data_IF_715127170362
#
_entry.id   IF_715127170362
#
_cell.length_a   1.000
_cell.length_b   1.000
_cell.length_c   1.000
_cell.angle_alpha   90.00
_cell.angle_beta   90.00
_cell.angle_gamma   90.00
#
_symmetry.space_group_name_H-M   'P 1'
#
loop_
_entity.id
_entity.type
_entity.pdbx_description
1 polymer ?
#
# COMPACT_ATOMS: atom_id res chain seq x y z
N UNK A 1 -29.61 -12.41 46.85
CA UNK A 1 -28.46 -12.32 47.59
C UNK A 1 -28.52 -10.87 48.01
N UNK A 2 -29.87 -10.32 49.25
CA UNK A 2 -29.65 -9.95 50.43
C UNK A 2 -29.36 -8.34 50.44
N UNK A 3 -30.21 -7.47 51.31
CA UNK A 3 -31.56 -7.72 51.95
C UNK A 3 -31.70 -6.17 51.97
N UNK A 4 -33.13 -5.91 51.88
CA UNK A 4 -33.74 -5.82 52.98
C UNK A 4 -33.67 -4.10 54.08
N UNK A 5 -35.02 -3.38 54.06
CA UNK A 5 -35.22 -3.06 54.87
C UNK A 5 -36.12 -1.55 54.53
N UNK A 6 -37.21 -1.33 54.97
CA UNK A 6 -37.88 -0.30 55.86
C UNK A 6 -38.37 0.83 54.73
N UNK A 7 -40.01 1.12 55.05
CA UNK A 7 -40.74 1.02 56.03
C UNK A 7 -42.07 1.84 55.84
N UNK A 8 -43.03 1.04 56.13
CA UNK A 8 -44.90 0.69 55.42
C UNK A 8 -45.34 1.69 56.71
N UNK A 9 -45.65 2.73 57.14
CA UNK A 9 -46.62 3.56 57.93
C UNK A 9 -47.99 3.84 56.82
N UNK A 10 -48.99 2.89 57.20
CA UNK A 10 -50.41 3.02 57.28
C UNK A 10 -51.48 3.71 58.59
N UNK A 11 -51.84 4.83 57.94
CA UNK A 11 -53.06 4.94 58.07
C UNK A 11 -54.48 4.46 58.27
N UNK A 12 -55.31 4.38 58.62
CA UNK A 12 -56.82 4.22 58.37
C UNK A 12 -57.26 5.04 59.80
N UNK A 13 -58.38 5.51 60.03
CA UNK A 13 -59.53 6.03 60.42
C UNK A 13 -60.14 5.35 60.44
N UNK A 14 -60.99 5.06 61.31
CA UNK A 14 -62.44 5.26 61.83
C UNK A 14 -62.91 4.69 63.07
N UNK A 15 -64.01 4.91 63.71
CA UNK A 15 -64.74 4.56 65.15
C UNK A 15 -65.30 5.17 66.12
N UNK A 16 -66.05 5.78 66.14
CA UNK A 16 -66.67 6.26 67.37
C UNK A 16 -67.45 5.11 68.15
N UNK A 17 -67.69 5.11 69.37
CA UNK A 17 -68.54 4.89 69.89
C UNK A 17 -68.03 4.98 71.81
N UNK A 18 -68.85 6.43 72.09
CA UNK A 18 -69.21 6.53 73.74
C UNK A 18 -70.99 6.75 73.93
N UNK A 19 -71.15 5.37 74.86
CA UNK A 19 -73.01 5.67 75.51
C UNK A 19 -72.82 5.05 76.75
N UNK A 20 -73.52 4.90 77.28
CA UNK A 20 -74.18 5.87 77.59
C UNK A 20 -74.15 5.75 79.69
N UNK A 21 -74.29 6.95 80.52
CA UNK A 21 -74.77 6.54 82.35
C UNK A 21 -76.04 7.38 82.15
N UNK A 22 -77.07 6.52 82.46
CA UNK A 22 -77.87 7.03 83.11
C UNK A 22 -77.77 7.29 84.68
N UNK A 23 -78.49 8.26 85.40
CA UNK A 23 -79.48 9.01 85.63
C UNK A 23 -80.01 7.78 87.08
N UNK A 24 -79.88 9.37 88.05
CA UNK A 24 -80.87 8.71 89.15
C UNK A 24 -81.11 9.90 90.17
N UNK A 25 -81.90 10.69 91.09
CA UNK A 25 -83.06 10.90 91.41
C UNK A 25 -83.83 11.43 92.49
N UNK A 26 -85.04 12.33 92.06
CA UNK A 26 -85.22 12.76 93.28
C UNK A 26 -85.62 14.51 93.84
N UNK A 27 -86.62 15.08 93.92
CA UNK A 27 -87.77 14.65 94.20
C UNK A 27 -89.30 15.41 93.55
N UNK A 28 -90.24 14.22 93.91
CA UNK A 28 -91.56 15.06 93.83
C UNK A 28 -92.80 15.43 92.60
N UNK A 29 -93.78 14.54 92.16
CA UNK A 29 -95.07 14.48 92.60
C UNK A 29 -95.73 16.04 91.21
N UNK A 30 -96.19 15.18 89.82
CA UNK A 30 -97.56 15.56 89.60
C UNK A 30 -97.69 16.75 89.03
N UNK A 31 -97.92 17.44 88.09
CA UNK A 31 -99.13 17.65 87.22
C UNK A 31 -98.88 16.84 85.56
N UNK A 32 -99.61 16.09 85.23
CA UNK A 32 -98.94 15.17 84.46
C UNK A 32 -100.03 15.67 82.85
N UNK A 33 -99.70 16.92 82.21
CA UNK A 33 -100.47 17.25 81.14
C UNK A 33 -99.75 16.81 80.31
N UNK A 34 -99.81 16.22 78.75
CA UNK A 34 -99.34 15.36 77.92
C UNK A 34 -98.59 17.16 76.81
N UNK A 35 -99.13 18.01 76.85
CA UNK A 35 -98.43 19.03 76.41
C UNK A 35 -97.72 19.41 76.87
N UNK A 36 -97.35 19.25 78.33
CA UNK A 36 -96.48 19.80 79.42
C UNK A 36 -95.00 18.64 78.85
N UNK A 37 -95.50 17.71 78.39
CA UNK A 37 -94.66 16.56 78.03
C UNK A 37 -93.58 17.18 76.58
N UNK A 38 -94.76 17.11 75.42
CA UNK A 38 -94.19 17.94 74.47
C UNK A 38 -93.88 18.91 74.25
N UNK A 39 -94.13 20.10 75.11
CA UNK A 39 -93.21 21.33 75.10
C UNK A 39 -91.65 21.31 76.25
N UNK A 40 -91.58 20.56 76.78
CA UNK A 40 -90.81 19.91 77.59
C UNK A 40 -89.90 19.14 76.84
N UNK A 41 -90.17 18.87 76.04
CA UNK A 41 -89.31 17.45 74.53
C UNK A 41 -88.51 18.44 73.10
N UNK A 42 -89.79 20.09 73.20
CA UNK A 42 -89.02 20.80 72.39
C UNK A 42 -88.53 21.71 73.00
N UNK A 43 -88.61 22.01 74.32
CA UNK A 43 -87.70 22.90 75.15
C UNK A 43 -85.85 22.22 75.06
N UNK A 44 -85.89 20.64 75.12
CA UNK A 44 -85.04 20.01 75.66
C UNK A 44 -84.27 19.87 74.18
N UNK A 45 -84.49 19.83 72.96
CA UNK A 45 -84.30 20.20 71.82
C UNK A 45 -83.19 21.40 71.78
N UNK A 46 -82.01 21.67 72.45
CA UNK A 46 -81.00 22.26 72.09
C UNK A 46 -80.57 22.47 70.95
N UNK A 47 -81.70 22.87 69.61
CA UNK A 47 -81.35 22.97 68.09
C UNK A 47 -80.12 24.09 68.27
N UNK A 48 -79.07 24.94 68.70
CA UNK A 48 -77.88 26.18 68.70
C UNK A 48 -76.89 25.50 69.30
N UNK A 49 -76.67 23.95 69.74
CA UNK A 49 -75.59 23.51 70.02
C UNK A 49 -74.91 22.47 68.72
N UNK A 50 -75.51 22.33 68.25
CA UNK A 50 -75.73 21.24 66.80
C UNK A 50 -75.00 21.83 65.62
N UNK A 51 -74.05 21.71 65.46
CA UNK A 51 -73.20 22.45 64.26
C UNK A 51 -73.86 21.91 62.74
N UNK A 52 -73.44 20.89 62.91
CA UNK A 52 -74.61 19.93 61.72
C UNK A 52 -75.28 19.69 61.42
N UNK A 53 -76.40 19.27 62.42
CA UNK A 53 -77.68 20.15 62.46
C UNK A 53 -78.07 21.27 61.69
N UNK A 54 -77.51 22.67 62.31
CA UNK A 54 -77.52 24.17 61.77
C UNK A 54 -77.21 23.89 60.69
N UNK A 55 -76.34 23.41 60.01
CA UNK A 55 -75.68 23.54 58.59
C UNK A 55 -76.29 22.86 57.69
N UNK A 56 -77.18 21.68 58.20
CA UNK A 56 -77.89 20.54 57.45
C UNK A 56 -79.62 21.66 57.79
N UNK A 57 -79.89 22.13 58.91
CA UNK A 57 -81.48 23.29 58.67
C UNK A 57 -81.38 24.50 57.96
N UNK A 58 -79.66 25.22 57.75
CA UNK A 58 -79.45 26.25 56.49
C UNK A 58 -79.83 25.77 55.54
N UNK A 59 -78.71 24.63 54.80
CA UNK A 59 -79.12 23.98 53.77
C UNK A 59 -80.40 23.78 53.45
N UNK A 60 -81.21 23.04 54.55
CA UNK A 60 -82.96 22.97 53.89
C UNK A 60 -83.79 24.21 54.07
N UNK A 61 -83.15 25.48 54.70
CA UNK A 61 -83.71 26.74 54.58
C UNK A 61 -83.78 27.44 53.30
N UNK A 62 -82.51 26.68 52.76
CA UNK A 62 -82.47 27.79 50.70
C UNK A 62 -83.37 26.66 50.24
N UNK A 63 -83.94 26.07 50.19
CA UNK A 63 -85.22 25.31 49.51
C UNK A 63 -86.71 24.48 50.19
N UNK A 64 -86.98 24.83 51.09
CA UNK A 64 -87.83 24.69 51.79
C UNK A 64 -88.38 25.95 52.64
N UNK A 65 -88.92 27.09 52.12
CA UNK A 65 -89.14 28.04 52.07
C UNK A 65 -90.89 28.33 52.85
N UNK A 66 -91.48 27.17 52.44
CA UNK A 66 -93.25 27.27 52.66
C UNK A 66 -93.18 26.10 53.42
N UNK A 67 -94.09 25.50 54.49
CA UNK A 67 -94.37 24.86 55.57
C UNK A 67 -95.78 24.42 55.55
N UNK A 68 -96.24 24.05 53.76
CA UNK A 68 -97.51 23.16 53.72
C UNK A 68 -97.74 21.91 53.99
N UNK A 69 -99.06 21.26 54.00
CA UNK A 69 -98.84 19.67 54.11
C UNK A 69 -98.07 18.93 52.99
N UNK A 70 -97.97 19.35 51.63
CA UNK A 70 -97.55 18.74 50.62
C UNK A 70 -96.23 18.92 50.62
N UNK A 71 -95.67 19.92 51.24
CA UNK A 71 -94.02 20.17 51.20
C UNK A 71 -93.31 19.37 51.98
N UNK A 72 -94.36 19.35 53.31
CA UNK A 72 -93.81 18.35 54.60
C UNK A 72 -94.03 17.01 53.79
N UNK A 73 -94.68 16.51 53.21
CA UNK A 73 -94.86 15.00 52.72
C UNK A 73 -93.51 14.31 51.38
N UNK A 74 -93.38 15.45 50.67
CA UNK A 74 -92.62 15.46 49.62
C UNK A 74 -91.06 16.00 50.05
N UNK A 75 -90.95 16.68 50.97
CA UNK A 75 -89.27 17.11 51.77
C UNK A 75 -88.37 16.19 51.92
N UNK A 76 -88.30 14.64 52.29
CA UNK A 76 -87.69 14.00 51.63
C UNK A 76 -87.26 13.25 50.37
N UNK A 77 -88.51 13.18 49.41
CA UNK A 77 -87.88 13.39 47.69
C UNK A 77 -87.55 14.09 47.14
N UNK A 78 -87.44 15.67 48.40
CA UNK A 78 -87.03 16.65 47.49
C UNK A 78 -85.64 16.93 47.99
N UNK A 79 -85.21 16.53 48.74
CA UNK A 79 -83.87 16.34 49.69
C UNK A 79 -83.33 15.00 48.81
N UNK A 80 -83.76 14.24 48.89
CA UNK A 80 -83.48 12.74 48.31
C UNK A 80 -83.19 13.39 46.51
N UNK A 81 -83.98 14.12 45.75
CA UNK A 81 -83.32 14.76 44.41
C UNK A 81 -82.62 15.61 44.35
N UNK A 82 -82.54 16.19 45.17
CA UNK A 82 -81.26 17.45 45.55
C UNK A 82 -79.79 16.65 45.34
N UNK A 83 -79.88 15.66 46.49
CA UNK A 83 -78.68 14.93 46.83
C UNK A 83 -78.30 13.98 45.31
N UNK A 84 -79.38 13.53 44.91
CA UNK A 84 -78.75 12.83 43.61
C UNK A 84 -78.54 13.93 42.44
N UNK A 85 -78.82 15.21 41.69
CA UNK A 85 -78.89 16.31 41.21
C UNK A 85 -77.27 16.92 41.82
N UNK A 86 -76.67 16.77 43.16
CA UNK A 86 -74.98 17.71 43.21
C UNK A 86 -74.86 15.99 43.13
N UNK A 87 -75.43 14.75 43.32
CA UNK A 87 -74.16 13.46 42.93
C UNK A 87 -74.04 13.40 41.48
N UNK A 88 -75.06 13.45 40.87
CA UNK A 88 -74.80 13.32 39.02
C UNK A 88 -73.59 14.65 38.68
N UNK A 89 -73.79 16.27 39.46
CA UNK A 89 -73.09 16.96 39.12
C UNK A 89 -71.09 16.50 39.18
N UNK A 90 -71.19 16.12 40.68
CA UNK A 90 -70.11 15.55 40.89
C UNK A 90 -69.32 14.41 40.06
N UNK A 91 -70.20 13.58 39.68
CA UNK A 91 -69.87 12.60 38.44
C UNK A 91 -69.59 12.65 37.60
N UNK A 92 -70.27 13.68 37.09
CA UNK A 92 -70.19 14.61 35.23
C UNK A 92 -68.79 15.44 35.59
N UNK A 93 -68.51 16.00 36.56
CA UNK A 93 -67.27 16.59 37.07
C UNK A 93 -65.74 15.86 36.78
N UNK A 94 -66.17 14.82 37.67
CA UNK A 94 -64.96 13.93 38.17
C UNK A 94 -64.48 13.16 36.70
N UNK A 95 -66.00 12.32 35.83
CA UNK A 95 -65.68 11.88 34.55
C UNK A 95 -64.59 13.11 34.03
N UNK A 96 -64.95 14.38 33.66
CA UNK A 96 -64.20 14.95 32.81
C UNK A 96 -62.63 14.74 33.48
N UNK A 97 -62.48 14.48 34.46
CA UNK A 97 -60.99 14.51 34.98
C UNK A 97 -60.35 13.52 34.83
N UNK A 98 -61.09 11.87 34.96
CA UNK A 98 -61.15 10.98 34.40
C UNK A 98 -60.42 10.76 33.02
N UNK A 99 -61.41 11.27 31.93
CA UNK A 99 -61.14 11.52 30.75
C UNK A 99 -59.32 11.85 30.29
N UNK A 100 -59.27 13.20 30.78
CA UNK A 100 -57.81 14.03 30.74
C UNK A 100 -56.95 12.87 30.87
N UNK A 101 -57.21 12.32 32.61
CA UNK A 101 -56.01 11.34 33.00
C UNK A 101 -55.79 10.10 31.57
N UNK A 102 -57.13 9.77 31.27
CA UNK A 102 -56.73 8.63 30.35
C UNK A 102 -56.17 8.62 29.15
N UNK A 103 -56.70 10.10 28.75
CA UNK A 103 -55.32 10.53 27.54
C UNK A 103 -54.11 10.55 28.41
N UNK A 104 -54.08 11.42 28.87
CA UNK A 104 -52.11 11.42 29.49
C UNK A 104 -51.59 9.82 29.73
N UNK A 105 -52.24 8.98 30.07
CA UNK A 105 -51.70 7.92 30.39
C UNK A 105 -51.46 6.61 28.77
N UNK A 106 -52.20 7.38 27.89
CA UNK A 106 -52.55 6.90 26.79
C UNK A 106 -50.93 7.55 25.88
N UNK A 107 -51.05 8.61 26.20
CA UNK A 107 -49.45 9.33 25.73
C UNK A 107 -48.51 8.70 26.14
N UNK A 108 -48.72 8.90 27.47
CA UNK A 108 -47.56 8.28 28.26
C UNK A 108 -47.12 6.60 27.54
N UNK A 109 -47.91 5.67 27.57
CA UNK A 109 -47.90 4.58 26.88
C UNK A 109 -47.42 4.50 25.26
N UNK A 110 -48.14 5.66 24.29
CA UNK A 110 -47.97 5.76 23.36
C UNK A 110 -46.10 5.90 23.33
N UNK A 111 -45.67 7.15 24.02
CA UNK A 111 -44.44 7.07 24.16
C UNK A 111 -43.35 6.76 24.76
N UNK A 112 -43.77 5.18 25.81
CA UNK A 112 -42.97 4.00 26.37
C UNK A 112 -42.75 3.41 25.29
N UNK A 113 -44.06 3.14 24.23
CA UNK A 113 -43.61 1.82 22.47
C UNK A 113 -42.98 2.95 21.74
N UNK A 114 -42.62 3.94 21.44
CA UNK A 114 -41.71 4.78 20.56
C UNK A 114 -40.26 4.83 21.04
N UNK A 115 -40.17 5.04 22.42
CA UNK A 115 -39.15 4.78 23.29
C UNK A 115 -38.49 3.16 22.78
N UNK A 116 -39.10 2.27 23.17
CA UNK A 116 -38.91 0.89 23.52
C UNK A 116 -38.42 0.64 21.46
N UNK A 117 -39.26 1.23 20.79
CA UNK A 117 -39.01 0.82 18.75
C UNK A 117 -37.96 1.29 18.18
N UNK A 118 -37.59 2.60 18.86
CA UNK A 118 -36.30 3.20 18.59
C UNK A 118 -35.19 3.16 19.35
N UNK A 119 -35.00 2.35 20.78
CA UNK A 119 -34.14 1.67 21.45
C UNK A 119 -34.06 0.52 20.71
N UNK A 120 -34.80 -0.43 20.13
CA UNK A 120 -34.78 -1.37 19.10
C UNK A 120 -34.15 -1.28 18.15
N UNK A 121 -34.03 -0.05 17.15
CA UNK A 121 -33.44 0.52 16.11
C UNK A 121 -32.31 0.60 16.29
N UNK A 122 -31.80 1.11 17.25
CA UNK A 122 -30.61 1.64 17.55
C UNK A 122 -29.66 0.35 18.05
N UNK A 123 -29.95 -0.68 18.91
CA UNK A 123 -29.57 -1.92 19.65
C UNK A 123 -28.99 -2.58 17.77
N UNK A 124 -30.54 -2.98 16.86
CA UNK A 124 -30.24 -3.59 15.62
C UNK A 124 -29.37 -2.77 14.56
N UNK A 125 -29.15 -1.22 14.79
CA UNK A 125 -28.01 -0.80 13.97
C UNK A 125 -26.69 -0.92 14.20
N UNK A 126 -26.56 -1.09 15.59
CA UNK A 126 -25.22 -1.02 16.41
C UNK A 126 -24.68 -2.46 16.14
N UNK A 127 -25.86 -3.37 15.74
CA UNK A 127 -25.22 -4.77 15.96
C UNK A 127 -24.94 -4.47 14.19
N UNK A 128 -25.48 -4.08 13.62
CA UNK A 128 -25.35 -4.23 12.08
C UNK A 128 -24.17 -3.59 11.67
N UNK A 129 -23.84 -2.34 12.34
CA UNK A 129 -22.80 -1.63 12.34
C UNK A 129 -21.52 -2.43 12.64
N UNK A 130 -21.61 -2.87 14.01
CA UNK A 130 -20.35 -3.80 14.31
C UNK A 130 -19.97 -5.10 13.39
N UNK A 131 -21.08 -6.25 12.99
CA UNK A 131 -20.73 -6.85 11.93
C UNK A 131 -20.23 -6.73 10.64
N UNK A 132 -20.45 -5.47 10.63
CA UNK A 132 -19.82 -4.66 9.40
C UNK A 132 -18.37 -4.36 9.63
N UNK A 133 -17.51 -3.51 10.60
CA UNK A 133 -16.56 -3.21 11.12
C UNK A 133 -15.96 -4.65 11.06
N UNK A 134 -17.04 -5.66 11.87
CA UNK A 134 -15.57 -7.18 11.75
C UNK A 134 -15.73 -7.63 10.03
N UNK A 135 -16.33 -7.46 9.77
CA UNK A 135 -16.14 -7.75 8.14
C UNK A 135 -15.12 -7.36 7.37
N UNK A 136 -15.34 -5.94 7.67
CA UNK A 136 -14.09 -4.82 7.16
C UNK A 136 -12.88 -5.11 7.16
N UNK A 137 -12.76 -5.25 8.40
CA UNK A 137 -11.09 -5.61 9.55
C UNK A 137 -10.49 -7.23 9.11
N UNK A 138 -11.31 -8.07 8.43
CA UNK A 138 -11.30 -9.56 8.22
C UNK A 138 -11.08 -9.60 7.07
N UNK A 139 -11.24 -8.39 6.16
CA UNK A 139 -11.36 -8.73 5.15
C UNK A 139 -9.97 -7.34 4.38
N UNK A 140 -9.49 -6.58 5.29
CA UNK A 140 -8.30 -5.92 5.10
C UNK A 140 -7.45 -6.83 5.73
N UNK A 141 -7.43 -7.26 7.10
CA UNK A 141 -6.45 -8.30 7.06
C UNK A 141 -5.70 -9.55 6.10
N UNK A 142 -6.74 -10.21 5.24
CA UNK A 142 -6.93 -11.16 4.11
C UNK A 142 -6.42 -10.62 3.27
N UNK A 143 -6.39 -9.58 3.07
CA UNK A 143 -6.01 -8.43 2.02
C UNK A 143 -4.96 -8.11 1.88
N UNK A 144 -4.04 -8.08 3.13
CA UNK A 144 -2.83 -7.82 3.41
C UNK A 144 -1.67 -8.56 3.54
N UNK A 145 -2.20 -9.98 3.84
CA UNK A 145 -1.76 -11.19 4.09
C UNK A 145 -1.59 -11.63 2.61
N UNK A 146 -2.26 -11.66 1.56
CA UNK A 146 -2.64 -11.63 -0.06
C UNK A 146 -1.15 -10.94 -0.77
N UNK A 147 -0.86 -9.58 -0.06
CA UNK A 147 -0.09 -8.52 -0.53
C UNK A 147 1.54 -9.12 -0.27
N UNK A 148 1.47 -9.59 1.18
CA UNK A 148 2.80 -10.26 1.76
C UNK A 148 2.74 -11.50 1.14
N UNK A 149 2.21 -12.14 0.59
CA UNK A 149 2.62 -13.69 -0.13
C UNK A 149 2.82 -13.59 -1.56
N UNK A 150 2.09 -12.43 -1.73
CA UNK A 150 2.35 -12.05 -3.47
C UNK A 150 4.00 -11.37 -3.51
N UNK A 151 4.37 -10.32 -2.90
CA UNK A 151 5.65 -9.62 -2.46
C UNK A 151 6.47 -10.80 -2.42
N UNK A 152 6.11 -11.97 -1.96
CA UNK A 152 7.35 -13.16 -1.62
C UNK A 152 7.71 -13.90 -2.85
N UNK A 153 6.55 -14.37 -3.33
CA UNK A 153 6.55 -15.37 -4.33
C UNK A 153 6.93 -14.51 -5.63
N UNK A 154 6.72 -13.07 -5.55
CA UNK A 154 7.52 -12.25 -6.56
C UNK A 154 8.79 -12.02 -6.53
N UNK A 155 9.26 -11.94 -4.88
CA UNK A 155 11.08 -11.86 -4.96
C UNK A 155 11.85 -13.52 -5.20
N UNK A 156 11.11 -14.51 -4.56
CA UNK A 156 11.76 -15.53 -5.09
C UNK A 156 11.34 -16.35 -6.12
N UNK A 157 10.68 -15.66 -6.95
CA UNK A 157 10.75 -15.93 -9.08
C UNK A 157 11.48 -15.34 -9.50
N UNK A 158 11.73 -13.73 -9.49
CA UNK A 158 12.81 -12.88 -9.86
C UNK A 158 14.28 -14.08 -9.66
N UNK A 159 14.82 -14.17 -8.09
CA UNK A 159 15.45 -14.84 -7.64
C UNK A 159 16.10 -16.17 -8.21
N UNK A 160 14.76 -17.14 -8.78
CA UNK A 160 14.62 -18.29 -9.56
C UNK A 160 15.52 -17.79 -10.84
N UNK A 161 14.35 -17.05 -11.67
CA UNK A 161 14.98 -16.16 -13.07
C UNK A 161 16.59 -15.96 -12.79
N UNK A 162 16.75 -14.66 -12.26
CA UNK A 162 17.69 -14.68 -12.06
C UNK A 162 18.84 -15.51 -12.11
N UNK A 163 19.24 -16.58 -11.20
CA UNK A 163 19.96 -17.63 -10.81
C UNK A 163 19.96 -18.65 -12.40
N UNK A 164 18.80 -18.63 -12.22
CA UNK A 164 18.54 -19.76 -14.13
C UNK A 164 19.69 -19.18 -15.40
N UNK A 165 19.09 -17.66 -15.28
CA UNK A 165 19.88 -16.84 -16.71
C UNK A 165 20.98 -16.76 -16.66
N UNK A 166 22.05 -16.34 -15.54
CA UNK A 166 23.19 -16.31 -15.15
C UNK A 166 23.93 -17.91 -15.00
N UNK A 167 23.29 -19.06 -15.10
CA UNK A 167 23.53 -19.91 -15.45
C UNK A 167 23.98 -20.20 -17.06
N UNK A 168 22.70 -20.09 -17.72
CA UNK A 168 22.29 -19.83 -19.17
C UNK A 168 23.44 -19.03 -19.94
N UNK A 169 23.91 -17.79 -19.25
CA UNK A 169 24.97 -17.06 -19.68
C UNK A 169 26.70 -17.63 -19.17
N UNK A 170 26.32 -18.08 -18.45
CA UNK A 170 27.95 -18.99 -18.12
C UNK A 170 28.23 -20.36 -18.62
N UNK A 171 27.13 -20.41 -19.36
CA UNK A 171 26.73 -21.84 -20.92
C UNK A 171 27.75 -21.64 -22.05
N UNK A 172 27.42 -20.28 -22.46
CA UNK A 172 27.74 -19.09 -23.37
C UNK A 172 29.23 -19.20 -23.91
N UNK A 173 30.05 -20.69 -24.14
CA UNK A 173 31.35 -20.18 -23.88
C UNK A 173 31.92 -21.18 -25.34
N UNK A 174 30.95 -21.40 -26.48
CA UNK A 174 31.45 -21.34 -27.85
C UNK A 174 31.34 -20.44 -28.81
N UNK A 175 32.70 -20.60 -29.59
CA UNK A 175 32.65 -19.17 -30.67
C UNK A 175 31.04 -18.79 -30.95
N UNK A 176 30.47 -19.13 -31.86
CA UNK A 176 29.06 -19.04 -32.22
C UNK A 176 28.01 -19.44 -31.14
N UNK A 177 27.83 -18.55 -30.44
CA UNK A 177 26.48 -18.67 -29.47
C UNK A 177 25.13 -18.48 -29.84
N UNK A 178 24.18 -19.57 -29.68
CA UNK A 178 23.08 -19.63 -30.21
C UNK A 178 22.32 -18.88 -29.05
N UNK A 179 21.93 -18.05 -28.82
CA UNK A 179 20.77 -17.17 -28.00
C UNK A 179 19.44 -17.47 -28.12
N UNK A 180 19.08 -18.51 -26.67
CA UNK A 180 18.18 -18.86 -26.39
C UNK A 180 17.01 -18.17 -26.45
N UNK A 181 15.52 -18.58 -26.93
CA UNK A 181 14.73 -17.18 -26.97
C UNK A 181 13.54 -17.57 -25.12
N UNK A 182 13.78 -18.33 -24.68
CA UNK A 182 13.98 -18.16 -23.59
C UNK A 182 14.76 -17.15 -22.87
N UNK A 183 15.88 -17.09 -23.18
CA UNK A 183 16.82 -16.02 -22.23
C UNK A 183 16.35 -14.99 -23.26
N UNK A 184 15.99 -14.56 -24.05
CA UNK A 184 15.61 -13.38 -24.23
C UNK A 184 14.61 -12.69 -23.29
N UNK A 185 13.09 -13.76 -23.28
CA UNK A 185 12.15 -13.08 -22.78
C UNK A 185 12.83 -13.23 -20.95
N UNK A 186 13.66 -13.72 -20.27
CA UNK A 186 14.37 -13.50 -19.08
C UNK A 186 14.86 -12.07 -19.54
N UNK A 187 15.64 -12.24 -20.35
CA UNK A 187 16.16 -10.49 -19.70
C UNK A 187 15.02 -9.51 -20.03
N UNK A 188 14.07 -9.27 -21.18
CA UNK A 188 12.80 -8.62 -20.54
C UNK A 188 12.11 -8.83 -19.75
N UNK A 189 12.19 -10.09 -18.82
CA UNK A 189 11.28 -10.05 -17.33
C UNK A 189 12.42 -9.01 -16.52
N UNK A 190 13.47 -9.46 -16.76
CA UNK A 190 14.86 -8.98 -15.90
C UNK A 190 14.84 -7.23 -15.62
N UNK A 191 14.55 -7.08 -16.69
CA UNK A 191 14.76 -5.48 -17.05
C UNK A 191 14.42 -4.35 -16.26
N UNK A 192 12.81 -5.06 -15.06
CA UNK A 192 12.06 -4.26 -14.44
C UNK A 192 12.78 -4.26 -13.06
N UNK A 193 13.85 -5.27 -12.53
CA UNK A 193 14.75 -5.00 -11.56
C UNK A 193 16.31 -4.82 -12.41
N UNK A 194 16.82 -3.75 -12.48
CA UNK A 194 17.89 -2.93 -12.80
C UNK A 194 19.07 -3.45 -12.33
N UNK A 195 19.12 -3.96 -11.47
CA UNK A 195 20.60 -4.37 -10.27
C UNK A 195 20.39 -6.16 -10.61
N UNK A 196 19.61 -6.74 -10.83
CA UNK A 196 19.50 -8.47 -11.51
C UNK A 196 19.80 -8.38 -13.01
N UNK A 197 19.26 -7.36 -13.51
CA UNK A 197 19.49 -7.39 -15.08
C UNK A 197 21.30 -6.88 -15.47
N UNK A 198 21.79 -6.16 -14.65
CA UNK A 198 23.19 -5.54 -15.13
C UNK A 198 23.79 -7.00 -14.50
N UNK A 199 23.39 -7.57 -13.27
CA UNK A 199 24.33 -8.83 -12.99
C UNK A 199 24.54 -9.73 -13.75
N UNK A 200 23.35 -10.28 -14.76
CA UNK A 200 23.42 -10.87 -15.61
C UNK A 200 23.72 -10.53 -16.76
N UNK A 201 24.11 -9.14 -16.87
CA UNK A 201 24.77 -8.58 -18.51
C UNK A 201 26.05 -9.06 -17.81
N UNK A 202 26.67 -8.39 -16.69
CA UNK A 202 28.24 -8.68 -16.75
C UNK A 202 28.43 -10.20 -16.29
N UNK A 203 27.56 -11.44 -16.02
CA UNK A 203 27.94 -12.94 -16.50
C UNK A 203 28.09 -12.85 -17.97
N UNK A 204 27.06 -12.59 -17.88
CA UNK A 204 26.85 -12.76 -19.70
C UNK A 204 28.79 -12.41 -20.42
N UNK A 205 28.95 -11.15 -19.83
CA UNK A 205 30.58 -10.61 -20.67
C UNK A 205 31.43 -11.07 -20.14
N UNK A 206 31.31 -11.73 -19.22
CA UNK A 206 32.37 -12.48 -18.52
C UNK A 206 32.52 -13.90 -18.67
N UNK A 207 31.19 -14.76 -19.27
CA UNK A 207 31.68 -15.94 -19.94
C UNK A 207 32.23 -15.86 -21.36
N UNK A 208 31.48 -14.37 -22.00
CA UNK A 208 32.26 -14.03 -23.22
C UNK A 208 33.57 -13.52 -23.82
N UNK A 209 33.69 -13.09 -22.98
CA UNK A 209 35.31 -12.63 -22.72
C UNK A 209 36.61 -13.47 -22.51
N UNK A 210 36.35 -14.51 -21.76
CA UNK A 210 37.09 -16.12 -21.85
C UNK A 210 37.03 -16.75 -23.08
N UNK A 211 36.11 -16.78 -23.32
CA UNK A 211 35.50 -17.49 -25.04
C UNK A 211 36.50 -16.65 -25.81
N UNK A 212 36.00 -15.49 -26.09
CA UNK A 212 36.92 -14.51 -26.93
C UNK A 212 38.60 -14.44 -26.72
N UNK A 213 39.18 -14.49 -25.51
CA UNK A 213 40.40 -14.60 -25.01
C UNK A 213 40.93 -16.04 -25.90
N UNK A 214 40.20 -17.29 -25.26
CA UNK A 214 40.75 -18.28 -26.07
C UNK A 214 40.67 -18.47 -27.53
N UNK A 215 40.09 -17.78 -28.23
CA UNK A 215 39.94 -18.07 -29.77
C UNK A 215 40.73 -16.94 -30.26
N UNK A 216 40.99 -16.17 -29.28
CA UNK A 216 42.18 -14.84 -30.41
C UNK A 216 43.67 -15.79 -30.14
N UNK A 217 43.75 -16.30 -29.03
CA UNK A 217 44.96 -17.34 -28.72
C UNK A 217 44.91 -18.51 -29.90
N UNK A 218 44.11 -19.16 -29.70
CA UNK A 218 44.03 -20.45 -30.41
C UNK A 218 43.90 -19.78 -32.09
N UNK A 219 43.55 -19.05 -32.44
CA UNK A 219 43.58 -18.63 -33.86
C UNK A 219 45.46 -17.78 -33.94
N UNK A 220 45.72 -17.73 -33.11
CA UNK A 220 47.37 -17.16 -32.75
C UNK A 220 48.33 -18.21 -33.11
N UNK A 221 48.13 -19.35 -32.16
CA UNK A 221 48.11 -20.90 -32.43
C UNK A 221 48.38 -21.74 -32.99
N UNK A 222 47.14 -22.23 -33.09
CA UNK A 222 46.56 -23.63 -33.74
C UNK A 222 45.58 -22.90 -35.18
N UNK A 223 45.02 -21.96 -35.18
CA UNK A 223 44.41 -21.79 -36.25
C UNK A 223 43.27 -21.83 -36.52
N UNK A 224 42.06 -22.21 -37.72
CA UNK A 224 40.92 -22.45 -36.92
C UNK A 224 40.90 -24.24 -37.05
N UNK A 225 39.20 -24.49 -37.44
CA UNK A 225 38.97 -25.93 -36.69
C UNK A 225 39.88 -26.70 -38.04
N UNK A 226 40.66 -27.60 -37.37
CA UNK A 226 41.61 -28.68 -38.24
C UNK A 226 42.78 -27.96 -38.75
N UNK A 227 43.33 -26.78 -38.30
CA UNK A 227 43.93 -26.28 -38.83
C UNK A 227 43.76 -24.92 -40.02
N UNK A 228 43.06 -25.26 -40.26
CA UNK A 228 42.63 -24.01 -41.50
C UNK A 228 41.61 -23.03 -41.01
N UNK A 229 41.50 -21.43 -41.12
CA UNK A 229 43.21 -20.86 -41.89
C UNK A 229 44.45 -21.69 -40.94
N UNK A 230 45.49 -21.11 -41.01
CA UNK A 230 46.59 -21.80 -40.43
C UNK A 230 46.85 -20.68 -39.08
N UNK A 231 47.25 -21.30 -38.18
CA UNK A 231 48.10 -20.23 -37.07
C UNK A 231 48.58 -19.37 -37.71
N UNK A 232 47.80 -17.61 -37.38
CA UNK A 232 48.23 -16.21 -37.57
C UNK A 232 50.06 -16.17 -37.42
N UNK A 233 50.33 -16.87 -36.38
CA UNK A 233 52.21 -16.54 -36.10
C UNK A 233 52.81 -17.45 -37.24
N UNK A 234 52.19 -18.44 -37.97
CA UNK A 234 53.62 -18.89 -39.20
C UNK A 234 53.44 -17.94 -40.04
N UNK A 235 52.72 -16.63 -40.00
CA UNK A 235 52.60 -15.48 -41.07
C UNK A 235 53.63 -14.16 -40.32
N UNK A 236 54.22 -14.41 -39.11
CA UNK A 236 55.35 -14.11 -38.31
C UNK A 236 56.28 -13.06 -39.32
N UNK A 237 56.66 -13.99 -40.41
CA UNK A 237 57.78 -13.41 -41.44
C UNK A 237 57.29 -12.27 -42.13
N UNK A 238 56.08 -11.94 -42.66
CA UNK A 238 55.57 -11.06 -42.60
C UNK A 238 54.71 -9.68 -41.81
N UNK A 239 55.14 -8.92 -41.63
CA UNK A 239 55.07 -7.67 -40.61
C UNK A 239 53.84 -7.75 -40.81
N UNK A 240 53.26 -6.96 -42.17
CA UNK A 240 52.13 -6.15 -42.84
C UNK A 240 50.82 -7.20 -42.40
N UNK A 241 50.88 -8.63 -42.76
CA UNK A 241 50.11 -9.58 -43.07
C UNK A 241 49.97 -9.80 -41.42
N UNK A 242 50.69 -10.16 -40.89
CA UNK A 242 50.52 -10.83 -39.48
C UNK A 242 49.86 -9.52 -38.23
N UNK A 243 50.00 -8.63 -39.02
CA UNK A 243 49.58 -7.39 -37.77
C UNK A 243 48.05 -7.40 -38.47
N UNK A 244 47.94 -7.03 -40.11
CA UNK A 244 46.56 -7.72 -40.36
C UNK A 244 45.67 -8.56 -40.05
N UNK A 245 45.74 -9.54 -39.87
CA UNK A 245 45.80 -10.90 -39.89
C UNK A 245 45.23 -10.89 -38.41
N UNK A 246 45.73 -10.26 -37.28
CA UNK A 246 45.11 -10.10 -36.05
C UNK A 246 44.14 -8.94 -35.84
N UNK A 247 44.18 -8.15 -36.50
CA UNK A 247 43.39 -6.76 -36.37
C UNK A 247 42.28 -7.40 -37.16
N UNK A 248 41.61 -8.06 -38.58
CA UNK A 248 41.18 -8.89 -38.80
C UNK A 248 40.05 -9.40 -38.03
N UNK A 249 40.68 -10.61 -37.35
CA UNK A 249 40.66 -11.08 -36.09
C UNK A 249 39.46 -10.50 -35.14
N UNK A 250 40.18 -9.34 -34.49
CA UNK A 250 39.64 -8.65 -33.41
C UNK A 250 38.32 -7.98 -33.83
N UNK A 251 38.33 -7.46 -35.24
CA UNK A 251 37.06 -7.00 -35.70
C UNK A 251 35.74 -7.48 -35.97
N UNK A 252 36.40 -8.96 -36.44
CA UNK A 252 35.41 -9.49 -37.20
C UNK A 252 35.09 -10.31 -35.42
N UNK A 253 35.04 -10.59 -34.43
CA UNK A 253 35.29 -10.84 -32.83
C UNK A 253 34.67 -9.89 -32.33
N UNK A 254 34.56 -8.69 -32.23
CA UNK A 254 34.23 -7.75 -32.07
C UNK A 254 32.71 -7.52 -32.39
N UNK A 255 32.78 -7.70 -33.84
CA UNK A 255 31.45 -7.57 -34.64
C UNK A 255 30.17 -8.41 -34.47
N UNK A 256 30.82 -9.76 -34.19
CA UNK A 256 30.33 -10.95 -33.56
C UNK A 256 29.77 -10.90 -32.16
N UNK A 257 30.20 -10.47 -31.08
CA UNK A 257 29.74 -10.16 -29.65
C UNK A 257 28.97 -9.05 -29.81
N UNK A 258 28.96 -7.96 -30.91
CA UNK A 258 27.58 -7.08 -30.71
C UNK A 258 26.41 -7.38 -31.22
N UNK A 259 26.72 -8.74 -31.61
CA UNK A 259 25.44 -9.13 -32.58
C UNK A 259 24.49 -10.11 -31.76
N UNK A 260 25.76 -10.83 -30.81
CA UNK A 260 25.49 -11.90 -29.80
C UNK A 260 24.73 -10.49 -28.68
N UNK A 261 24.98 -9.62 -28.57
CA UNK A 261 24.18 -9.01 -27.21
C UNK A 261 23.00 -8.22 -27.88
N UNK A 262 23.15 -7.61 -28.89
CA UNK A 262 21.78 -7.40 -29.72
C UNK A 262 20.75 -8.59 -30.06
N UNK A 263 20.77 -9.94 -30.22
CA UNK A 263 20.07 -10.80 -30.37
C UNK A 263 19.75 -11.24 -28.71
N UNK A 264 20.51 -10.93 -27.38
CA UNK A 264 20.18 -11.22 -26.47
C UNK A 264 18.59 -10.30 -25.99
N UNK A 265 19.55 -8.48 -26.47
CA UNK A 265 18.55 -8.03 -25.64
C UNK A 265 17.74 -7.60 -26.49
N UNK A 266 17.26 -8.00 -28.03
CA UNK A 266 16.03 -7.94 -28.44
C UNK A 266 14.87 -7.44 -28.03
N UNK A 267 14.16 -7.74 -26.68
CA UNK A 267 13.15 -7.24 -26.43
C UNK A 267 13.06 -6.56 -24.92
N UNK A 268 14.28 -6.30 -25.11
CA UNK A 268 14.69 -5.31 -23.62
C UNK A 268 14.22 -4.04 -24.22
N UNK A 269 13.51 -3.28 -23.41
CA UNK A 269 12.70 -1.70 -23.83
C UNK A 269 13.04 -0.44 -23.21
N UNK A 270 14.26 -0.86 -22.04
CA UNK A 270 14.56 0.08 -21.20
C UNK A 270 15.76 1.07 -21.65
N UNK A 271 15.77 2.51 -21.61
CA UNK A 271 16.44 2.99 -22.08
C UNK A 271 17.91 2.84 -21.37
N UNK A 272 18.95 3.31 -22.91
CA UNK A 272 20.12 2.98 -22.41
C UNK A 272 20.94 1.53 -22.95
N UNK A 273 19.63 0.69 -23.77
CA UNK A 273 21.05 -0.65 -23.98
C UNK A 273 21.60 -0.61 -25.15
N UNK A 274 21.60 0.22 -25.45
CA UNK A 274 23.16 0.62 -26.63
C UNK A 274 24.11 0.85 -25.61
N UNK A 275 23.93 1.81 -24.73
CA UNK A 275 24.94 1.86 -24.03
C UNK A 275 25.69 0.42 -22.99
N UNK A 276 24.56 -0.16 -23.06
CA UNK A 276 25.27 -1.48 -22.31
C UNK A 276 25.99 -2.05 -23.37
N UNK A 277 25.39 -2.50 -24.41
CA UNK A 277 26.22 -3.12 -25.25
C UNK A 277 27.49 -2.29 -25.65
N UNK A 278 27.73 -1.49 -25.68
CA UNK A 278 28.92 -0.82 -26.03
C UNK A 278 29.74 -1.26 -25.09
N UNK A 279 29.36 -1.22 -23.10
CA UNK A 279 29.95 -1.30 -22.40
C UNK A 279 30.50 -2.82 -22.25
N UNK A 280 29.57 -3.46 -22.28
CA UNK A 280 29.57 -5.46 -22.35
C UNK A 280 30.56 -5.70 -23.56
N UNK A 281 30.61 -4.99 -24.84
CA UNK A 281 31.67 -5.14 -25.69
C UNK A 281 33.15 -4.86 -25.49
N UNK A 282 32.79 -3.68 -24.82
CA UNK A 282 34.31 -3.02 -24.33
C UNK A 282 35.16 -3.66 -23.79
N UNK A 283 34.15 -4.40 -22.22
CA UNK A 283 34.69 -5.49 -21.36
C UNK A 283 35.07 -6.74 -22.31
N UNK A 284 34.18 -7.42 -23.09
CA UNK A 284 34.61 -8.40 -23.65
C UNK A 284 36.24 -8.05 -24.08
N UNK A 285 36.38 -7.66 -25.15
CA UNK A 285 37.39 -7.10 -26.12
C UNK A 285 38.30 -6.08 -25.44
N UNK A 286 38.53 -6.02 -24.16
CA UNK A 286 40.17 -5.79 -22.76
C UNK A 286 40.45 -6.70 -22.97
N UNK A 287 39.75 -8.09 -22.56
CA UNK A 287 40.86 -9.50 -22.68
C UNK A 287 41.43 -9.52 -23.70
N UNK A 288 41.56 -9.05 -25.05
CA UNK A 288 42.59 -9.50 -25.98
C UNK A 288 43.83 -8.38 -25.87
N UNK A 289 42.92 -7.38 -25.45
CA UNK A 289 44.27 -5.83 -25.33
C UNK A 289 45.80 -6.39 -25.50
N UNK A 290 46.16 -7.18 -24.30
CA UNK A 290 47.27 -7.50 -23.38
C UNK A 290 47.91 -8.73 -24.94
N UNK A 291 47.32 -9.61 -25.35
CA UNK A 291 48.32 -10.31 -26.25
C UNK A 291 48.47 -9.40 -27.40
N UNK A 292 47.38 -8.83 -28.18
CA UNK A 292 47.56 -8.09 -29.74
C UNK A 292 48.79 -7.00 -29.01
N UNK A 293 48.81 -6.65 -27.73
CA UNK A 293 49.80 -5.41 -28.01
C UNK A 293 51.16 -6.01 -27.68
N UNK A 294 51.52 -6.86 -26.46
CA UNK A 294 52.89 -7.88 -27.08
C UNK A 294 53.24 -7.78 -28.44
N UNK A 295 52.63 -8.74 -29.55
CA UNK A 295 52.74 -8.84 -30.41
C UNK A 295 52.72 -8.34 -31.57
N UNK A 296 51.98 -7.02 -31.56
CA UNK A 296 51.74 -5.78 -32.55
C UNK A 296 53.31 -4.72 -32.24
N UNK A 297 53.83 -4.83 -30.56
CA UNK A 297 54.90 -4.21 -30.36
C UNK A 297 56.32 -4.83 -30.49
N UNK A 298 56.37 -6.08 -30.76
CA UNK A 298 57.29 -7.29 -30.99
C UNK A 298 57.66 -6.68 -32.86
N UNK A 299 56.94 -6.88 -33.66
CA UNK A 299 56.73 -6.78 -34.68
C UNK A 299 57.09 -4.97 -35.04
N UNK A 300 56.75 -4.02 -34.14
CA UNK A 300 57.13 -2.63 -34.67
C UNK A 300 58.61 -2.50 -34.25
N UNK A 301 59.41 -3.02 -32.88
CA UNK A 301 60.78 -3.22 -32.36
C UNK A 301 61.30 -3.80 -33.27
N UNK A 302 61.17 -4.76 -34.18
CA UNK A 302 61.89 -5.25 -34.81
C UNK A 302 62.54 -4.45 -35.87
N UNK A 303 62.28 -3.05 -36.45
CA UNK A 303 62.24 -2.31 -37.14
C UNK A 303 62.34 -2.65 -38.83
N UNK A 304 61.34 -3.42 -39.28
CA UNK A 304 61.56 -3.89 -40.42
C UNK A 304 61.49 -3.18 -41.80
N UNK A 305 61.62 -1.75 -41.27
CA UNK A 305 61.83 -0.78 -42.29
C UNK A 305 60.98 -0.01 -42.28
N UNK A 306 61.37 1.69 -42.93
CA UNK A 306 60.40 2.69 -42.80
C UNK A 306 59.23 2.55 -43.33
N UNK A 307 59.12 1.99 -44.75
CA UNK A 307 58.16 1.56 -45.66
C UNK A 307 57.06 0.73 -44.80
N UNK A 308 57.68 -0.56 -44.97
CA UNK A 308 56.46 -1.46 -43.63
C UNK A 308 55.73 -0.54 -42.36
N UNK A 309 56.89 0.24 -41.78
CA UNK A 309 56.03 0.93 -40.33
C UNK A 309 55.43 1.90 -40.65
N UNK A 310 55.26 2.26 -42.03
CA UNK A 310 54.13 3.16 -42.39
C UNK A 310 53.06 2.75 -42.88
N UNK A 311 53.02 1.48 -43.46
CA UNK A 311 51.82 0.84 -44.25
C UNK A 311 51.73 0.35 -42.45
N UNK A 312 52.17 -0.23 -41.81
CA UNK A 312 51.17 -1.09 -40.52
C UNK A 312 50.71 0.35 -39.30
N UNK A 313 51.24 1.64 -39.30
CA UNK A 313 50.71 2.45 -38.90
C UNK A 313 49.40 2.95 -39.45
N UNK A 314 49.20 3.00 -41.07
CA UNK A 314 47.94 3.24 -41.28
C UNK A 314 46.96 2.43 -41.43
N UNK A 315 47.67 0.63 -41.17
CA UNK A 315 46.78 -0.35 -40.76
C UNK A 315 46.08 0.00 -39.81
N UNK A 316 46.71 0.14 -38.65
CA UNK A 316 46.60 0.43 -37.46
C UNK A 316 45.15 1.26 -36.93
N UNK A 317 45.55 2.52 -38.13
CA UNK A 317 44.99 3.84 -37.81
C UNK A 317 43.35 3.60 -38.58
N UNK A 318 43.35 2.47 -39.42
CA UNK A 318 42.30 2.54 -40.37
C UNK A 318 41.23 1.20 -39.65
N UNK A 319 42.07 0.07 -38.89
CA UNK A 319 41.20 -0.67 -37.77
C UNK A 319 40.67 -0.27 -36.39
N UNK A 320 41.43 0.82 -35.94
CA UNK A 320 41.08 2.19 -34.67
C UNK A 320 39.64 2.50 -34.87
N UNK A 321 39.62 3.41 -36.66
CA UNK A 321 38.46 3.91 -36.74
C UNK A 321 37.47 2.96 -37.16
N UNK A 322 37.32 2.16 -37.96
CA UNK A 322 36.69 0.78 -37.90
C UNK A 322 35.77 0.13 -36.61
N UNK A 323 36.82 -0.46 -35.78
CA UNK A 323 36.24 -0.91 -34.63
C UNK A 323 35.45 0.12 -33.55
N UNK A 324 36.12 1.44 -33.81
CA UNK A 324 35.14 2.56 -32.65
C UNK A 324 33.95 2.49 -33.28
N UNK A 325 33.75 2.62 -34.75
CA UNK A 325 32.24 2.57 -34.93
C UNK A 325 31.37 1.31 -35.14
N UNK A 326 31.57 0.40 -34.32
CA UNK A 326 31.47 -0.83 -33.73
C UNK A 326 31.27 -0.60 -32.24
N UNK A 327 32.05 -0.37 -31.40
CA UNK A 327 31.71 0.00 -29.91
C UNK A 327 31.62 1.07 -29.05
N UNK A 328 31.33 2.31 -29.98
CA UNK A 328 31.45 3.50 -29.77
C UNK A 328 32.20 3.76 -28.83
N UNK A 329 31.84 5.07 -27.57
CA UNK A 329 32.81 5.73 -27.00
C UNK A 329 33.42 4.73 -25.70
N UNK A 330 32.65 3.53 -25.65
CA UNK A 330 32.86 3.09 -24.11
C UNK A 330 33.95 1.79 -24.19
N UNK A 331 34.50 1.66 -25.50
CA UNK A 331 35.38 0.45 -24.98
C UNK A 331 37.16 1.50 -25.67
N UNK A 332 37.18 2.14 -24.50
CA UNK A 332 38.34 3.11 -24.04
C UNK A 332 39.06 2.32 -24.29
N UNK A 333 39.35 1.09 -23.60
CA UNK A 333 40.75 0.42 -23.22
C UNK A 333 41.24 -0.02 -24.87
N UNK A 334 40.39 -0.88 -25.21
CA UNK A 334 40.63 -1.66 -26.90
C UNK A 334 41.13 0.02 -27.86
N UNK A 335 40.42 0.75 -27.71
CA UNK A 335 41.06 1.95 -28.97
C UNK A 335 42.18 2.51 -28.59
N UNK A 336 42.45 2.62 -27.32
CA UNK A 336 43.77 3.26 -26.54
C UNK A 336 44.91 1.90 -26.62
N UNK A 337 44.83 1.07 -26.61
CA UNK A 337 45.66 0.35 -26.78
C UNK A 337 46.12 0.62 -28.29
N UNK A 338 45.38 0.06 -29.51
CA UNK A 338 45.27 0.26 -30.79
C UNK A 338 46.06 1.56 -30.87
N UNK A 339 45.83 2.78 -30.46
CA UNK A 339 46.29 4.29 -30.90
C UNK A 339 47.69 4.09 -30.07
N UNK A 340 47.89 3.15 -29.17
CA UNK A 340 49.32 3.46 -28.41
C UNK A 340 50.23 2.40 -29.36
N UNK A 341 49.60 1.33 -30.04
CA UNK A 341 50.29 1.11 -31.38
C UNK A 341 50.66 2.03 -32.54
N UNK A 342 49.80 2.26 -32.85
CA UNK A 342 49.68 3.68 -34.05
C UNK A 342 51.13 4.24 -33.43
N UNK A 343 51.05 4.89 -32.73
CA UNK A 343 51.71 6.09 -32.04
C UNK A 343 53.22 5.32 -31.93
N UNK A 344 53.13 4.66 -31.50
CA UNK A 344 54.89 3.56 -31.72
C UNK A 344 55.25 3.67 -33.26
N UNK A 345 54.35 2.80 -33.50
CA UNK A 345 54.71 2.56 -35.51
C UNK A 345 55.47 4.03 -35.84
N UNK A 346 54.72 5.44 -35.91
CA UNK A 346 54.96 5.99 -36.45
C UNK A 346 56.05 7.26 -35.65
N UNK A 347 56.46 6.95 -34.43
CA UNK A 347 57.72 7.20 -33.82
C UNK A 347 59.09 6.53 -34.35
N UNK A 348 58.75 5.27 -34.55
CA UNK A 348 59.47 4.10 -34.79
C UNK A 348 60.02 4.26 -36.07
N UNK A 349 58.79 4.67 -37.49
CA UNK A 349 59.20 5.26 -38.36
C UNK A 349 59.75 6.63 -38.64
N UNK A 350 59.78 7.51 -38.13
CA UNK A 350 60.41 9.19 -38.25
C UNK A 350 61.73 8.99 -37.35
N UNK A 351 61.80 7.88 -36.48
CA UNK A 351 63.49 7.72 -36.12
C UNK A 351 64.07 6.94 -37.06
N UNK A 352 63.61 5.87 -37.57
CA UNK A 352 63.98 4.81 -38.52
C UNK A 352 64.69 6.07 -40.07
N UNK A 353 63.72 6.58 -40.76
CA UNK A 353 63.21 8.03 -41.82
C UNK A 353 64.61 9.07 -41.25
N UNK A 354 64.65 9.60 -39.78
CA UNK A 354 65.63 10.36 -39.23
C UNK A 354 67.16 9.65 -39.48
N UNK A 355 67.29 8.38 -39.13
CA UNK A 355 68.45 7.70 -38.85
C UNK A 355 69.01 7.40 -40.71
N UNK A 356 68.29 7.06 -42.02
CA UNK A 356 68.43 6.93 -43.13
C UNK A 356 68.82 8.41 -43.92
N UNK A 357 68.14 9.51 -43.46
CA UNK A 357 68.72 10.78 -43.57
C UNK A 357 69.87 10.84 -43.27
N UNK A 358 70.24 10.99 -42.16
CA UNK A 358 71.62 11.13 -41.38
C UNK A 358 72.42 10.51 -42.46
N UNK A 359 72.30 8.87 -42.26
CA UNK A 359 73.32 8.73 -43.59
C UNK A 359 73.63 8.68 -44.69
N UNK A 360 72.44 9.28 -45.64
CA UNK A 360 72.68 9.77 -46.77
C UNK A 360 73.37 11.38 -46.99
N UNK A 361 73.20 11.62 -45.74
CA UNK A 361 73.85 13.20 -46.24
C UNK A 361 75.50 12.74 -45.58
N UNK A 362 75.80 11.66 -44.47
CA UNK A 362 77.10 11.66 -44.08
C UNK A 362 77.59 10.86 -45.56
N UNK A 363 77.17 10.06 -46.08
CA UNK A 363 77.95 9.83 -47.60
C UNK A 363 78.36 10.73 -48.61
N UNK A 364 77.44 11.98 -48.95
CA UNK A 364 77.34 12.93 -49.70
C UNK A 364 78.18 13.82 -49.15
N UNK A 365 78.73 14.49 -47.88
CA UNK A 365 79.70 14.93 -47.36
C UNK A 365 81.12 13.74 -47.70
N UNK A 366 81.31 12.38 -47.78
CA UNK A 366 82.50 11.78 -47.61
C UNK A 366 82.68 12.11 -49.42
N UNK A 367 81.45 11.89 -49.96
CA UNK A 367 82.10 12.58 -51.63
C UNK A 367 82.33 13.44 -52.10
N UNK A 368 81.75 14.33 -50.84
CA UNK A 368 82.34 16.00 -51.52
C UNK A 368 84.06 16.01 -51.10
N UNK A 369 84.18 15.31 -50.01
CA UNK A 369 85.37 15.67 -49.20
C UNK A 369 86.50 14.89 -49.94
N UNK A 370 86.27 13.42 -50.50
CA UNK A 370 86.62 12.79 -51.77
C UNK A 370 87.42 13.96 -53.04
N UNK A 371 85.97 14.55 -53.58
CA UNK A 371 86.63 15.29 -54.61
C UNK A 371 87.24 16.47 -54.55
N UNK A 372 87.33 17.13 -52.77
CA UNK A 372 88.12 18.00 -52.63
C UNK A 372 89.60 17.85 -52.95
N UNK A 373 89.91 16.48 -52.57
CA UNK A 373 91.36 15.72 -52.49
C UNK A 373 91.74 15.79 -53.64
N UNK A 374 90.95 15.51 -54.64
CA UNK A 374 91.41 15.21 -56.32
C UNK A 374 91.73 16.09 -57.10
N UNK A 375 90.99 17.02 -56.65
CA UNK A 375 91.95 18.70 -57.34
C UNK A 375 92.82 19.64 -56.32
#
# INVERSE_FOLDING_TARGET
MAEGSGEVVAVPATGAANGLNNGAGGPSAQTNNPLSRKLRKILDTRLDNDKEMLEALKALSTFFVENSLRTRRNLRGDIERRSLAINEEFVSIFKEVKEELESIHEDVQAMNSCCQDMTCRLQAAKEQTQDLIIKTTKLQAESLEIMEQMALLQETSYERLYRWAQSECRALTQESCDISPVLTQAMEALQDRPVLYKYTLDEFGTARRSTVVRGFIDALTRGGPGGTPRPIEMHSHDPLRYVGDMLAWLHQATASEKEHLEALLKHVTTQGVEENIQEVVGHITEGVCRPLKVRIEQVIVAEPGAVLLYKISNLLKFYHHTISGIVGNSATTLLTTIEEMHLLSKKIFFSSLSLHASKLMDKVRLKNAILELCE
#
